data_IF_416806034310
#
_entry.id   IF_416806034310
#
_cell.length_a   1.000
_cell.length_b   1.000
_cell.length_c   1.000
_cell.angle_alpha   90.00
_cell.angle_beta   90.00
_cell.angle_gamma   90.00
#
_symmetry.space_group_name_H-M   'P 1'
#
loop_
_entity.id
_entity.type
_entity.pdbx_description
1 polymer ?
#
# COMPACT_ATOMS: atom_id res chain seq x y z
N UNK A 1 -0.67 -42.79 17.93
CA UNK A 1 -0.20 -42.03 18.51
C UNK A 1 -1.49 -40.97 18.00
N UNK A 2 -2.33 -40.07 18.66
CA UNK A 2 -3.62 -39.26 18.99
C UNK A 2 -2.76 -38.04 18.58
N UNK A 3 -3.46 -37.84 17.63
CA UNK A 3 -2.70 -36.05 17.05
C UNK A 3 -4.17 -35.32 17.49
N UNK A 4 -4.42 -34.80 18.34
CA UNK A 4 -5.14 -33.68 18.70
C UNK A 4 -4.90 -32.52 17.86
N UNK A 5 -5.85 -32.24 17.63
CA UNK A 5 -5.85 -30.75 16.14
C UNK A 5 -7.19 -29.81 17.07
N UNK A 6 -5.78 -28.92 17.50
CA UNK A 6 -6.57 -27.69 18.03
C UNK A 6 -6.85 -26.61 16.75
N UNK A 7 -8.27 -26.38 17.01
CA UNK A 7 -9.02 -25.71 16.03
C UNK A 7 -8.94 -24.31 16.72
N UNK A 8 -8.28 -23.66 16.67
CA UNK A 8 -7.65 -22.71 16.98
C UNK A 8 -7.94 -21.54 15.73
N UNK A 9 -9.16 -20.67 15.64
CA UNK A 9 -9.18 -19.36 14.58
C UNK A 9 -8.17 -18.42 15.11
N UNK A 10 -7.53 -17.97 14.11
CA UNK A 10 -6.64 -17.42 14.17
C UNK A 10 -6.63 -16.43 12.83
N UNK A 11 -6.08 -15.19 12.92
CA UNK A 11 -6.07 -14.33 11.90
C UNK A 11 -4.78 -14.36 11.12
N UNK A 12 -4.85 -14.67 9.63
CA UNK A 12 -3.85 -13.77 8.65
C UNK A 12 -2.74 -12.65 9.19
N UNK A 13 -3.39 -12.03 10.20
CA UNK A 13 -2.58 -10.03 10.13
C UNK A 13 -2.46 -10.50 12.04
N UNK A 14 -1.79 -11.84 12.25
CA UNK A 14 -1.11 -11.67 13.64
C UNK A 14 0.38 -11.36 13.20
N UNK A 15 0.10 -9.89 13.96
CA UNK A 15 1.40 -9.10 14.46
C UNK A 15 1.43 -8.68 15.88
N UNK A 16 3.19 -8.73 15.77
CA UNK A 16 2.67 -8.38 17.73
C UNK A 16 2.16 -7.32 17.91
N UNK A 17 1.68 -6.23 17.50
CA UNK A 17 1.69 -5.50 17.36
C UNK A 17 0.10 -4.80 16.82
N UNK A 18 -0.66 -4.43 17.81
CA UNK A 18 -2.02 -4.11 17.39
C UNK A 18 -2.63 -2.68 17.03
N UNK A 19 -3.33 -2.79 15.91
CA UNK A 19 -3.54 -1.75 15.45
C UNK A 19 -4.84 -0.95 15.96
N UNK A 20 -4.37 0.27 16.08
CA UNK A 20 -5.79 1.44 16.99
C UNK A 20 -7.17 0.99 16.70
N UNK A 21 -7.03 0.72 15.61
CA UNK A 21 -8.98 0.81 14.99
C UNK A 21 -8.69 -0.79 14.10
N UNK A 22 -9.88 -1.59 14.59
CA UNK A 22 -10.00 -2.67 14.04
C UNK A 22 -11.32 -2.66 12.53
N UNK A 23 -11.20 -3.44 11.97
CA UNK A 23 -11.85 -3.88 10.61
C UNK A 23 -13.18 -3.86 11.08
N UNK A 24 -14.27 -3.32 10.99
CA UNK A 24 -15.62 -3.81 11.62
C UNK A 24 -16.01 -4.92 11.04
N UNK A 25 -15.74 -5.03 9.50
CA UNK A 25 -15.56 -6.66 8.96
C UNK A 25 -14.29 -7.58 8.44
N UNK A 26 -14.02 -7.74 9.87
CA UNK A 26 -12.73 -8.84 9.69
C UNK A 26 -12.82 -10.11 9.21
N UNK A 27 -11.49 -10.33 8.65
CA UNK A 27 -11.35 -11.19 7.99
C UNK A 27 -11.24 -12.79 8.22
N UNK A 28 -12.46 -13.90 8.50
CA UNK A 28 -12.39 -15.10 9.11
C UNK A 28 -12.04 -16.04 7.86
N UNK A 29 -11.00 -16.37 8.00
CA UNK A 29 -10.32 -17.96 7.71
C UNK A 29 -10.86 -19.27 8.73
N UNK A 30 -11.47 -20.07 8.37
CA UNK A 30 -10.62 -21.61 9.21
C UNK A 30 -9.44 -21.76 8.70
N UNK A 31 -8.42 -21.06 9.51
CA UNK A 31 -7.08 -22.24 8.87
C UNK A 31 -6.93 -22.44 10.27
N UNK A 32 -5.96 -23.99 10.18
CA UNK A 32 -5.06 -24.37 10.69
C UNK A 32 -3.79 -23.63 10.90
N UNK A 33 -3.36 -23.20 12.02
CA UNK A 33 -2.10 -22.66 11.87
C UNK A 33 -0.69 -24.64 11.98
N UNK A 34 -0.06 -23.83 11.71
CA UNK A 34 0.84 -25.10 11.20
C UNK A 34 1.30 -25.22 12.68
N UNK A 35 1.94 -26.50 13.51
CA UNK A 35 3.09 -26.36 14.08
C UNK A 35 4.36 -26.47 14.47
N UNK A 36 4.84 -26.50 13.10
CA UNK A 36 6.04 -25.89 12.80
C UNK A 36 5.86 -25.16 11.99
N UNK A 37 6.46 -23.42 11.82
CA UNK A 37 6.36 -22.70 11.07
C UNK A 37 7.60 -22.23 10.08
N UNK A 38 8.14 -23.36 9.45
CA UNK A 38 9.33 -23.38 8.49
C UNK A 38 8.37 -23.76 7.43
N UNK A 39 8.69 -22.59 6.13
CA UNK A 39 8.75 -23.02 5.00
C UNK A 39 10.00 -23.72 4.45
N UNK A 40 10.07 -25.27 3.27
CA UNK A 40 10.11 -26.27 3.21
C UNK A 40 9.50 -26.43 1.01
N UNK A 41 10.06 -27.04 0.99
CA UNK A 41 9.78 -27.83 -0.49
C UNK A 41 9.83 -26.91 -1.56
N UNK A 42 9.35 -26.20 -2.46
CA UNK A 42 9.18 -25.76 -3.67
C UNK A 42 8.93 -24.21 -3.12
N UNK A 43 8.22 -23.64 -2.04
CA UNK A 43 7.47 -22.16 -1.82
C UNK A 43 9.10 -22.16 -1.10
N UNK A 44 9.29 -23.35 -0.21
CA UNK A 44 10.71 -22.36 0.65
C UNK A 44 11.82 -22.55 0.00
N UNK A 45 12.03 -22.95 -1.29
CA UNK A 45 13.53 -22.81 -1.86
C UNK A 45 13.21 -21.56 -2.44
N UNK A 46 12.25 -20.89 -3.14
CA UNK A 46 11.92 -19.75 -3.78
C UNK A 46 11.46 -19.10 -2.83
N UNK A 47 11.25 -18.61 -1.56
CA UNK A 47 11.27 -17.49 -0.72
C UNK A 47 13.09 -17.61 -0.24
N UNK A 48 13.72 -18.75 0.00
CA UNK A 48 15.21 -18.52 0.06
C UNK A 48 16.04 -18.10 -0.95
N UNK A 49 15.38 -18.30 -2.12
CA UNK A 49 16.85 -17.37 -3.63
C UNK A 49 15.87 -16.30 -3.56
N UNK A 50 14.35 -15.82 -3.18
CA UNK A 50 14.08 -14.33 -3.08
C UNK A 50 14.86 -13.52 -1.96
N UNK A 51 15.14 -14.33 -0.94
CA UNK A 51 16.32 -13.83 0.19
C UNK A 51 17.32 -13.43 -0.17
N UNK A 52 18.35 -14.77 -0.11
CA UNK A 52 19.51 -14.56 -0.91
C UNK A 52 19.80 -14.52 -2.06
N UNK A 53 19.25 -13.59 -3.39
CA UNK A 53 19.44 -13.23 -4.87
C UNK A 53 18.85 -12.20 -4.92
N UNK A 54 17.86 -11.71 -4.37
CA UNK A 54 16.78 -10.63 -4.37
C UNK A 54 17.45 -9.72 -3.39
N UNK A 55 16.71 -10.10 -2.27
CA UNK A 55 16.39 -9.29 -0.96
C UNK A 55 18.12 -8.70 -0.41
N UNK A 56 19.06 -9.78 -0.12
CA UNK A 56 20.47 -9.04 0.15
C UNK A 56 21.34 -8.62 -0.84
N UNK A 57 21.00 -8.16 -2.01
CA UNK A 57 22.19 -8.10 -3.03
C UNK A 57 20.81 -6.97 -3.98
N UNK A 58 20.11 -6.25 -3.47
CA UNK A 58 19.58 -5.37 -3.76
C UNK A 58 20.78 -3.97 -3.87
N UNK A 59 20.42 -2.71 -5.18
CA UNK A 59 21.22 -1.89 -5.19
C UNK A 59 21.01 -0.90 -4.03
N UNK A 60 21.02 -0.93 -2.49
CA UNK A 60 20.87 0.52 -2.01
C UNK A 60 20.83 1.73 -2.07
N UNK A 61 21.81 1.87 -3.02
CA UNK A 61 22.08 3.59 -3.38
C UNK A 61 21.13 3.88 -4.83
N UNK A 62 20.95 2.64 -5.53
CA UNK A 62 20.50 3.34 -6.73
C UNK A 62 18.79 3.20 -5.87
N UNK A 63 18.20 2.60 -5.03
CA UNK A 63 17.44 2.84 -4.47
C UNK A 63 17.07 4.22 -3.54
N UNK A 64 18.03 4.33 -3.68
CA UNK A 64 17.80 5.87 -2.19
C UNK A 64 18.47 7.31 -2.87
N UNK A 65 18.72 7.16 -4.29
CA UNK A 65 19.62 7.95 -4.66
C UNK A 65 18.53 9.09 -5.54
N UNK A 66 17.53 8.83 -5.47
CA UNK A 66 16.51 10.07 -6.23
C UNK A 66 16.04 10.50 -4.98
N UNK A 67 16.21 10.27 -3.46
CA UNK A 67 15.68 10.57 -2.21
C UNK A 67 16.74 11.50 -1.70
N UNK A 68 17.68 11.31 -1.85
CA UNK A 68 18.67 12.15 -1.80
C UNK A 68 19.39 13.23 -2.17
N UNK A 69 19.39 12.75 -3.56
CA UNK A 69 19.59 13.57 -4.95
C UNK A 69 18.79 13.59 -5.53
N UNK A 70 17.88 14.73 -5.08
CA UNK A 70 16.49 15.65 -5.89
C UNK A 70 17.40 16.05 -7.27
N UNK A 71 16.35 16.29 -8.19
CA UNK A 71 15.44 15.43 -8.90
C UNK A 71 16.06 14.38 -9.15
N UNK A 72 15.11 12.89 -8.56
CA UNK A 72 15.40 11.44 -9.08
C UNK A 72 15.80 11.58 -10.83
N UNK A 73 16.58 10.76 -11.08
CA UNK A 73 16.91 10.04 -12.33
C UNK A 73 15.79 9.60 -13.50
N UNK A 74 15.03 9.15 -12.71
CA UNK A 74 13.67 8.87 -13.64
C UNK A 74 12.48 9.02 -12.78
N UNK A 75 11.13 9.54 -13.61
CA UNK A 75 9.75 9.93 -12.70
C UNK A 75 9.11 8.86 -11.41
N UNK A 76 9.34 7.29 -11.98
CA UNK A 76 8.83 6.55 -11.13
C UNK A 76 10.11 6.14 -9.83
N UNK A 77 10.94 6.52 -10.07
CA UNK A 77 12.44 6.00 -8.82
C UNK A 77 11.59 5.94 -7.57
N UNK A 78 11.38 6.50 -7.32
CA UNK A 78 10.53 6.60 -5.77
C UNK A 78 10.03 5.41 -5.49
N UNK A 79 9.85 4.72 -6.26
CA UNK A 79 8.57 3.44 -5.70
C UNK A 79 9.02 2.40 -5.24
N UNK A 80 10.57 2.25 -5.54
CA UNK A 80 11.35 0.85 -5.73
C UNK A 80 11.62 1.02 -3.90
N UNK A 81 12.13 1.84 -3.15
CA UNK A 81 12.58 1.74 -1.62
C UNK A 81 11.67 1.27 -0.92
N UNK A 82 10.21 1.64 -0.55
CA UNK A 82 9.09 1.38 -0.23
C UNK A 82 8.42 -0.14 -0.79
N UNK A 83 8.67 -0.96 -1.94
CA UNK A 83 8.20 -2.09 -2.12
C UNK A 83 9.55 -3.14 -1.51
N UNK A 84 10.75 -2.87 -1.41
CA UNK A 84 11.76 -3.45 -1.14
C UNK A 84 11.81 -3.56 0.63
N UNK A 85 11.27 -2.56 1.00
CA UNK A 85 11.25 -2.31 2.63
C UNK A 85 9.68 -3.11 3.39
N UNK A 86 9.17 -3.14 2.41
CA UNK A 86 7.76 -4.16 2.52
C UNK A 86 8.06 -5.66 2.44
N UNK A 87 8.82 -5.76 1.20
CA UNK A 87 9.09 -7.61 0.92
C UNK A 87 10.43 -7.56 2.06
N UNK A 88 11.41 -6.71 2.10
CA UNK A 88 12.22 -6.98 3.12
C UNK A 88 11.40 -7.16 4.97
N UNK A 89 10.76 -6.60 5.13
CA UNK A 89 9.72 -6.53 6.96
C UNK A 89 8.45 -7.63 6.69
N UNK A 90 8.31 -8.40 5.62
CA UNK A 90 7.39 -9.85 5.46
C UNK A 90 8.43 -10.67 5.75
N UNK A 91 9.71 -10.61 5.17
CA UNK A 91 10.44 -11.45 4.87
C UNK A 91 11.13 -11.70 6.28
N UNK A 92 11.51 -10.80 7.04
CA UNK A 92 12.01 -10.64 8.00
C UNK A 92 11.11 -11.65 9.40
N UNK A 93 9.98 -11.10 9.28
CA UNK A 93 9.03 -11.57 9.96
C UNK A 93 9.14 -13.00 10.09
N UNK A 94 9.58 -14.00 9.25
CA UNK A 94 9.11 -15.26 9.22
C UNK A 94 10.27 -15.78 9.13
N UNK A 95 11.65 -15.53 8.54
CA UNK A 95 13.34 -15.97 8.69
C UNK A 95 13.91 -15.35 9.79
N UNK A 96 13.78 -14.04 10.22
CA UNK A 96 14.09 -13.75 11.50
C UNK A 96 15.88 -13.17 11.20
N UNK A 97 16.34 -13.31 9.96
CA UNK A 97 17.62 -13.26 9.12
C UNK A 97 17.96 -11.76 9.38
N UNK A 98 19.12 -11.77 10.42
CA UNK A 98 20.03 -10.64 10.85
C UNK A 98 20.24 -10.16 9.82
N UNK A 99 21.32 -10.84 8.53
CA UNK A 99 21.79 -9.46 7.73
C UNK A 99 20.58 -8.61 6.96
N UNK A 100 19.44 -9.50 6.63
CA UNK A 100 18.40 -8.78 6.28
C UNK A 100 17.94 -7.53 7.23
N UNK A 101 17.60 -7.82 7.93
CA UNK A 101 17.34 -7.04 9.45
C UNK A 101 17.98 -5.82 9.28
N UNK A 102 19.76 -5.70 9.23
CA UNK A 102 20.81 -5.25 9.28
C UNK A 102 20.47 -3.80 7.95
N UNK A 103 20.15 -4.72 6.91
CA UNK A 103 19.94 -3.81 5.38
C UNK A 103 18.97 -3.43 5.60
N UNK A 104 17.86 -3.80 5.93
CA UNK A 104 16.63 -3.08 5.97
C UNK A 104 16.01 -2.07 6.85
N UNK A 105 17.32 -1.98 8.50
CA UNK A 105 16.94 -0.87 9.02
C UNK A 105 17.79 0.01 8.75
N UNK A 106 19.29 0.26 7.86
CA UNK A 106 19.99 1.16 7.55
C UNK A 106 19.11 1.91 6.16
N UNK A 107 18.32 0.93 5.56
CA UNK A 107 17.75 1.35 4.08
C UNK A 107 16.55 2.03 4.75
N UNK A 108 15.41 1.81 5.96
CA UNK A 108 14.63 2.54 6.44
C UNK A 108 15.28 4.01 7.26
N UNK A 109 15.97 3.92 7.73
CA UNK A 109 16.72 5.40 8.40
C UNK A 109 17.24 6.32 7.24
N UNK A 110 17.82 5.65 6.12
CA UNK A 110 18.56 6.26 5.21
C UNK A 110 17.06 6.88 4.40
N UNK A 111 16.10 6.28 4.46
CA UNK A 111 15.21 6.84 3.77
C UNK A 111 14.15 8.32 4.71
N UNK A 112 14.15 7.80 6.11
CA UNK A 112 13.47 9.24 6.69
C UNK A 112 14.38 9.87 7.08
N UNK A 113 15.66 10.12 6.81
CA UNK A 113 16.65 10.94 7.41
C UNK A 113 16.54 12.00 5.86
N UNK A 114 16.31 11.68 4.57
CA UNK A 114 15.55 12.48 3.46
C UNK A 114 14.36 13.57 3.59
N UNK A 115 13.09 12.25 4.38
CA UNK A 115 12.10 13.78 4.56
C UNK A 115 12.03 15.31 5.14
N UNK A 116 11.66 15.93 4.21
CA UNK A 116 11.49 17.38 4.26
C UNK A 116 11.16 17.77 5.70
N UNK A 117 10.99 18.89 6.73
CA UNK A 117 10.41 19.32 7.71
C UNK A 117 8.80 19.45 7.83
N UNK A 118 8.08 19.54 6.75
CA UNK A 118 6.98 19.70 6.16
C UNK A 118 6.46 18.20 6.21
N UNK A 119 7.09 17.09 6.18
CA UNK A 119 6.52 15.52 5.62
C UNK A 119 6.56 15.52 4.37
N UNK A 120 7.41 16.04 3.53
CA UNK A 120 7.59 15.49 1.86
C UNK A 120 8.74 14.53 1.97
N UNK A 121 8.36 13.38 1.12
CA UNK A 121 9.35 12.31 1.01
C UNK A 121 9.02 11.72 -0.34
N UNK A 122 9.63 12.76 -1.49
CA UNK A 122 9.42 12.25 -2.89
C UNK A 122 11.10 12.36 -3.41
N UNK A 123 11.07 12.32 -4.73
CA UNK A 123 12.33 12.62 -5.21
C UNK A 123 12.03 13.90 -6.62
N UNK A 124 11.09 14.47 -6.07
CA UNK A 124 11.34 15.61 -7.00
C UNK A 124 11.12 16.72 -6.54
N UNK A 125 11.91 17.84 -7.36
CA UNK A 125 12.12 19.18 -6.50
C UNK A 125 10.89 20.09 -6.41
N UNK A 126 11.01 20.57 -5.61
CA UNK A 126 9.76 21.50 -5.01
C UNK A 126 9.14 22.12 -6.14
N UNK A 127 9.23 22.87 -7.32
CA UNK A 127 8.66 23.30 -8.62
C UNK A 127 8.04 22.00 -9.42
N UNK A 128 7.86 20.99 -8.89
CA UNK A 128 7.20 19.93 -9.56
C UNK A 128 6.63 18.89 -8.50
N UNK A 129 6.53 19.09 -7.62
CA UNK A 129 5.73 18.98 -6.10
C UNK A 129 4.69 18.60 -6.95
N UNK A 130 3.83 17.50 -6.50
CA UNK A 130 2.54 16.94 -6.76
C UNK A 130 2.02 16.36 -8.27
N UNK A 131 3.10 16.03 -8.92
CA UNK A 131 3.07 15.86 -10.02
C UNK A 131 3.34 14.66 -10.71
N UNK A 132 2.95 14.49 -11.92
CA UNK A 132 3.42 12.79 -12.71
C UNK A 132 3.38 11.54 -11.43
N UNK A 133 4.25 11.18 -10.85
CA UNK A 133 4.24 9.72 -10.36
C UNK A 133 4.89 10.26 -8.56
N UNK A 134 4.65 11.68 -8.37
CA UNK A 134 4.93 11.85 -6.45
C UNK A 134 4.10 11.55 -5.86
N UNK A 135 2.38 11.79 -5.83
CA UNK A 135 1.68 10.71 -5.19
C UNK A 135 2.16 9.00 -5.23
N UNK A 136 2.40 9.15 -6.09
CA UNK A 136 2.28 7.20 -6.09
C UNK A 136 4.21 7.51 -5.03
N UNK A 137 4.84 7.64 -5.36
CA UNK A 137 5.94 7.49 -4.60
C UNK A 137 5.87 7.46 -3.31
N UNK A 138 5.15 8.82 -2.35
CA UNK A 138 4.89 8.60 -1.01
C UNK A 138 3.75 7.32 -0.89
N UNK A 139 3.35 7.22 -1.57
CA UNK A 139 2.32 5.65 -1.41
C UNK A 139 3.15 4.54 -0.73
N UNK A 140 4.34 4.41 -1.68
CA UNK A 140 5.03 3.30 -1.39
C UNK A 140 6.16 3.53 -0.38
N UNK A 141 6.21 4.48 0.20
CA UNK A 141 6.99 4.86 1.29
C UNK A 141 6.44 4.55 2.28
N UNK A 142 5.20 5.48 2.58
CA UNK A 142 3.94 4.84 3.24
C UNK A 142 4.11 3.13 3.24
N UNK A 143 4.14 2.53 2.25
CA UNK A 143 3.69 0.92 2.50
C UNK A 143 4.73 0.05 3.21
N UNK A 144 5.94 1.06 2.65
CA UNK A 144 7.25 0.16 2.95
C UNK A 144 7.35 0.81 4.92
N UNK A 145 7.37 1.62 4.97
CA UNK A 145 7.63 2.38 6.68
C UNK A 145 7.05 1.71 7.61
N UNK A 146 5.16 1.49 6.89
CA UNK A 146 4.42 0.67 7.68
C UNK A 146 4.76 -0.66 8.11
N UNK A 147 5.00 -1.01 7.30
CA UNK A 147 5.70 -2.61 7.22
C UNK A 147 6.47 -2.81 7.96
N UNK A 148 7.65 -2.08 7.66
CA UNK A 148 8.67 -1.53 8.57
C UNK A 148 8.51 -1.53 9.87
N UNK A 149 7.37 -0.01 10.38
CA UNK A 149 7.05 -0.09 11.70
C UNK A 149 6.28 -1.20 12.15
N UNK A 150 5.28 -2.22 11.44
CA UNK A 150 4.93 -2.95 12.14
C UNK A 150 5.72 -4.55 12.72
N UNK A 151 6.47 -4.74 12.08
CA UNK A 151 7.84 -5.65 12.61
C UNK A 151 8.79 -5.51 13.42
N UNK A 152 9.10 -3.75 13.69
CA UNK A 152 10.29 -3.33 14.47
C UNK A 152 9.73 -2.97 15.44
N UNK A 153 8.64 -1.89 15.94
CA UNK A 153 8.07 -1.02 16.37
C UNK A 153 8.77 0.29 16.19
N UNK A 154 9.28 0.70 15.74
CA UNK A 154 9.96 1.92 14.67
C UNK A 154 8.98 3.28 14.85
N UNK A 155 8.72 3.43 16.10
CA UNK A 155 8.40 4.79 16.17
C UNK A 155 8.18 6.23 14.72
N UNK A 156 9.60 6.05 14.84
CA UNK A 156 9.90 6.83 13.95
C UNK A 156 9.38 6.62 12.15
N UNK A 157 9.21 5.31 12.08
CA UNK A 157 8.53 5.17 10.77
C UNK A 157 7.28 6.05 10.92
N UNK A 158 6.63 5.06 12.04
CA UNK A 158 5.04 5.61 11.51
C UNK A 158 5.14 7.11 11.60
N UNK A 159 5.52 7.77 12.96
CA UNK A 159 6.71 9.60 12.73
C UNK A 159 5.96 10.07 11.15
N UNK A 160 7.06 9.40 10.25
CA UNK A 160 7.47 9.57 9.16
C UNK A 160 6.31 9.47 8.44
N UNK A 161 5.09 8.29 8.23
CA UNK A 161 4.37 8.16 7.75
C UNK A 161 3.11 9.33 7.73
N UNK A 162 2.86 9.81 9.38
CA UNK A 162 2.24 10.44 9.91
C UNK A 162 2.70 12.17 9.58
N UNK A 163 3.55 12.11 9.23
CA UNK A 163 4.08 13.65 8.42
C UNK A 163 3.75 13.53 7.03
N UNK A 164 3.68 12.56 6.67
CA UNK A 164 3.53 12.23 5.27
C UNK A 164 2.07 12.38 4.97
N UNK A 165 1.16 12.04 6.04
CA UNK A 165 -0.13 11.57 5.90
C UNK A 165 -0.82 12.89 6.24
N UNK A 166 -0.38 13.76 6.87
CA UNK A 166 -0.44 14.84 7.35
C UNK A 166 -0.61 16.05 6.04
N UNK A 167 1.02 16.57 5.38
CA UNK A 167 1.01 16.94 4.09
C UNK A 167 -0.20 16.39 3.08
N UNK A 168 -0.05 15.00 2.70
CA UNK A 168 -1.64 15.31 1.63
C UNK A 168 -2.62 15.81 1.85
N UNK A 169 -3.59 15.05 3.23
CA UNK A 169 -4.82 16.31 3.46
C UNK A 169 -4.15 17.26 3.58
N UNK A 170 -3.20 18.11 4.21
CA UNK A 170 -3.12 19.66 3.78
C UNK A 170 -3.23 20.38 2.22
N UNK A 171 -2.50 19.33 1.77
CA UNK A 171 -2.14 19.82 -0.41
C UNK A 171 -3.96 19.12 -1.25
N UNK A 172 -4.63 17.96 -0.54
CA UNK A 172 -5.65 17.94 -1.51
C UNK A 172 -6.94 17.65 -0.85
N UNK A 173 -7.96 18.19 -1.61
CA UNK A 173 -9.28 18.46 -0.78
C UNK A 173 -9.68 19.44 -1.85
N UNK A 174 -11.43 19.67 -1.14
CA UNK A 174 -11.69 20.92 -1.53
C UNK A 174 -11.97 21.94 -0.91
N UNK A 175 -11.13 22.28 0.23
CA UNK A 175 -11.19 23.39 1.08
C UNK A 175 -10.57 24.32 -0.15
N UNK A 176 -10.87 25.61 0.24
CA UNK A 176 -9.87 26.63 -0.32
C UNK A 176 -8.19 26.51 -0.18
N UNK A 177 -7.74 26.85 -1.16
CA UNK A 177 -5.99 26.06 -1.21
C UNK A 177 -5.45 24.57 -1.79
N UNK A 178 -6.58 24.12 -1.38
CA UNK A 178 -6.42 22.71 -1.49
C UNK A 178 -6.48 22.37 -3.06
N UNK A 179 -5.57 21.57 -3.39
CA UNK A 179 -5.33 21.00 -4.73
C UNK A 179 -6.60 19.99 -5.59
N UNK A 180 -7.11 19.38 -6.45
CA UNK A 180 -7.65 17.71 -7.12
C UNK A 180 -6.49 17.26 -6.88
N UNK A 181 -6.42 16.21 -6.71
CA UNK A 181 -5.64 15.19 -6.51
C UNK A 181 -5.25 14.28 -7.75
N UNK A 182 -6.64 14.29 -8.33
CA UNK A 182 -6.86 13.97 -9.82
C UNK A 182 -5.57 14.56 -10.67
N UNK A 183 -5.48 15.56 -10.57
CA UNK A 183 -4.38 16.08 -11.42
C UNK A 183 -2.66 15.77 -11.00
N UNK A 184 -2.61 15.14 -10.15
CA UNK A 184 -1.94 14.82 -9.45
C UNK A 184 -0.85 13.36 -10.12
N UNK A 185 -1.65 12.64 -10.81
CA UNK A 185 -0.99 11.26 -11.24
C UNK A 185 -1.66 10.83 -12.69
N UNK A 186 -0.83 9.92 -13.39
CA UNK A 186 -1.19 9.28 -14.34
C UNK A 186 -2.61 8.53 -14.58
N UNK A 187 -2.98 7.99 -15.92
CA UNK A 187 -3.99 7.28 -15.94
C UNK A 187 -5.03 7.83 -15.32
N UNK A 188 -5.76 8.96 -15.49
CA UNK A 188 -7.29 9.58 -15.15
C UNK A 188 -7.25 9.57 -13.72
N UNK A 189 -5.98 10.32 -13.13
CA UNK A 189 -5.96 10.32 -11.65
C UNK A 189 -5.92 9.17 -11.04
N UNK A 190 -5.88 7.71 -11.42
CA UNK A 190 -5.78 6.41 -10.67
C UNK A 190 -3.95 6.21 -10.38
N UNK A 191 -3.63 6.61 -10.30
CA UNK A 191 -2.29 6.60 -9.50
C UNK A 191 -1.99 7.24 -8.80
N UNK A 192 -2.57 8.51 -8.34
CA UNK A 192 -2.32 9.41 -7.58
C UNK A 192 -3.49 8.67 -6.41
N UNK A 193 -4.76 8.67 -7.04
CA UNK A 193 -5.70 8.32 -5.83
C UNK A 193 -5.27 6.66 -5.30
N UNK A 194 -5.03 5.90 -5.86
CA UNK A 194 -4.29 4.78 -5.22
C UNK A 194 -3.35 4.66 -4.07
N UNK A 195 -3.11 6.18 -3.37
CA UNK A 195 -2.65 6.03 -2.12
C UNK A 195 -3.81 6.19 -1.26
N UNK A 196 -4.67 5.65 -1.33
CA UNK A 196 -6.57 5.22 -0.56
C UNK A 196 -5.90 4.66 0.48
N UNK A 197 -5.54 3.62 0.02
CA UNK A 197 -4.70 2.42 0.73
C UNK A 197 -4.11 2.32 1.62
N UNK A 198 -2.75 2.97 1.79
CA UNK A 198 -1.71 3.39 2.81
C UNK A 198 -2.29 4.47 4.05
N UNK A 199 -3.05 5.46 3.04
CA UNK A 199 -3.87 6.62 3.92
C UNK A 199 -5.15 5.59 4.83
N UNK A 200 -5.10 4.55 4.69
CA UNK A 200 -6.62 3.88 5.38
C UNK A 200 -5.67 2.97 6.68
N UNK A 201 -4.32 2.18 5.87
CA UNK A 201 -3.68 1.87 6.88
C UNK A 201 -3.15 2.71 8.06
N UNK A 202 -2.65 3.77 8.01
CA UNK A 202 -2.22 5.19 8.54
C UNK A 202 -3.56 5.12 9.31
N UNK A 203 -4.98 5.21 9.48
CA UNK A 203 -5.93 5.91 9.65
C UNK A 203 -5.83 4.20 10.68
N UNK A 204 -5.80 3.13 10.71
CA UNK A 204 -5.46 1.88 11.74
C UNK A 204 -4.86 1.89 12.88
N UNK A 205 -3.23 2.71 12.07
CA UNK A 205 -2.09 2.79 13.47
C UNK A 205 -2.85 3.75 14.13
N UNK A 206 -3.60 4.79 14.07
CA UNK A 206 -3.22 6.18 14.55
C UNK A 206 -4.47 6.52 14.65
N UNK A 207 -5.64 5.45 14.55
CA UNK A 207 -7.19 6.08 15.18
C UNK A 207 -7.61 7.48 14.63
N UNK A 208 -6.79 8.09 13.90
CA UNK A 208 -7.19 9.63 13.44
C UNK A 208 -8.12 9.91 11.85
N UNK A 209 -8.81 10.11 13.01
CA UNK A 209 -10.11 10.07 11.35
C UNK A 209 -10.22 10.75 10.60
N UNK A 210 -9.11 11.97 10.45
CA UNK A 210 -8.88 13.14 8.85
C UNK A 210 -8.40 12.15 7.88
N UNK A 211 -7.65 11.01 8.21
CA UNK A 211 -6.99 9.64 7.12
C UNK A 211 -8.38 9.09 6.53
N UNK A 212 -9.05 8.63 7.56
CA UNK A 212 -10.58 7.97 7.42
C UNK A 212 -10.97 9.08 5.68
N UNK A 213 -11.14 10.50 6.49
CA UNK A 213 -11.90 11.16 5.76
C UNK A 213 -11.73 11.58 4.52
N UNK A 214 -10.10 12.06 4.37
CA UNK A 214 -9.57 12.12 3.20
C UNK A 214 -9.47 10.40 2.20
N UNK A 215 -9.78 9.42 3.10
CA UNK A 215 -10.17 8.41 1.68
C UNK A 215 -11.24 8.16 1.27
N UNK A 216 -12.55 8.74 1.96
CA UNK A 216 -14.24 9.27 1.63
C UNK A 216 -13.35 10.60 0.81
N UNK A 217 -12.77 11.20 0.72
CA UNK A 217 -12.42 12.06 -0.53
C UNK A 217 -12.00 11.82 -1.49
N UNK A 218 -10.90 11.12 -1.38
CA UNK A 218 -10.45 9.93 -2.65
C UNK A 218 -11.77 9.03 -3.69
N UNK A 219 -12.84 8.51 -2.61
CA UNK A 219 -13.63 7.95 -3.45
C UNK A 219 -14.82 8.83 -4.05
N UNK A 220 -15.30 10.14 -3.31
CA UNK A 220 -15.61 10.88 -3.98
C UNK A 220 -14.65 11.68 -4.82
N UNK A 221 -13.43 11.93 -5.16
CA UNK A 221 -12.83 12.30 -6.07
C UNK A 221 -12.75 12.03 -7.38
N UNK A 222 -13.10 10.38 -7.41
CA UNK A 222 -12.78 9.88 -8.79
C UNK A 222 -14.40 10.46 -9.71
N UNK A 223 -15.73 10.97 -9.20
CA UNK A 223 -16.51 11.68 -10.06
C UNK A 223 -16.56 12.67 -10.33
N UNK A 224 -15.46 13.51 -10.16
CA UNK A 224 -14.99 14.94 -10.14
C UNK A 224 -14.57 15.25 -12.28
N UNK A 225 -14.73 16.05 -12.42
CA UNK A 225 -14.85 15.93 -14.15
C UNK A 225 -13.27 15.55 -14.41
N UNK A 226 -13.16 14.27 -15.76
CA UNK A 226 -12.18 13.93 -15.74
C UNK A 226 -11.54 13.13 -15.34
N UNK A 227 -12.26 12.45 -13.85
CA UNK A 227 -11.98 11.38 -12.96
C UNK A 227 -11.77 10.04 -13.78
N UNK A 228 -11.49 9.23 -13.42
CA UNK A 228 -11.77 7.91 -13.48
C UNK A 228 -13.12 7.38 -13.03
N UNK A 229 -13.91 7.68 -12.40
CA UNK A 229 -15.21 7.32 -12.36
C UNK A 229 -15.70 5.35 -11.76
N UNK A 230 -14.55 5.19 -11.14
CA UNK A 230 -13.79 3.66 -10.80
C UNK A 230 -15.57 3.29 -10.41
N UNK A 231 -16.27 3.65 -9.06
CA UNK A 231 -17.64 3.36 -8.60
C UNK A 231 -18.69 3.48 -9.78
N UNK A 232 -18.93 4.22 -10.19
CA UNK A 232 -20.08 4.38 -11.11
C UNK A 232 -19.64 3.69 -12.23
N UNK A 233 -18.70 3.69 -12.87
CA UNK A 233 -18.00 2.79 -13.78
C UNK A 233 -18.53 1.15 -13.08
N UNK A 234 -18.20 0.75 -12.41
CA UNK A 234 -18.58 -0.77 -12.24
C UNK A 234 -19.89 -0.61 -11.98
N UNK A 235 -20.36 0.15 -10.96
CA UNK A 235 -22.19 -0.03 -10.73
C UNK A 235 -22.87 0.17 -12.07
N UNK A 236 -22.74 0.40 -12.99
CA UNK A 236 -23.46 0.65 -13.97
C UNK A 236 -23.24 -0.46 -14.98
N UNK A 237 -21.62 -0.95 -15.39
CA UNK A 237 -21.51 -1.50 -16.97
C UNK A 237 -20.89 -3.14 -16.17
N UNK A 238 -20.78 -3.36 -14.27
CA UNK A 238 -20.34 -4.34 -14.01
C UNK A 238 -19.03 -4.72 -14.93
N UNK A 239 -17.85 -3.99 -15.50
CA UNK A 239 -16.60 -4.51 -16.20
C UNK A 239 -15.58 -3.26 -15.80
N UNK A 240 -14.65 -4.17 -15.54
CA UNK A 240 -13.13 -3.19 -15.11
C UNK A 240 -12.65 -3.24 -16.23
N UNK A 241 -12.70 -3.48 -17.63
CA UNK A 241 -12.52 -3.05 -18.90
C UNK A 241 -13.36 -1.16 -19.37
N UNK A 242 -14.24 -1.09 -19.03
CA UNK A 242 -14.76 0.23 -18.84
C UNK A 242 -14.44 1.33 -17.83
N UNK A 243 -13.62 0.97 -16.73
CA UNK A 243 -12.82 1.89 -15.85
C UNK A 243 -12.03 2.46 -16.44
N UNK A 244 -12.09 4.17 -16.64
CA UNK A 244 -11.04 4.89 -16.70
C UNK A 244 -10.78 4.92 -17.91
N UNK A 245 -9.43 4.74 -18.22
CA UNK A 245 -8.89 4.18 -19.51
C UNK A 245 -8.53 2.71 -19.85
N UNK A 246 -9.13 1.84 -18.67
CA UNK A 246 -8.47 0.14 -18.58
C UNK A 246 -7.14 -0.27 -18.32
N UNK A 247 -6.45 0.64 -17.73
CA UNK A 247 -5.40 0.36 -17.03
C UNK A 247 -5.20 0.00 -15.77
N UNK A 248 -5.10 -1.68 -16.15
CA UNK A 248 -5.25 -2.44 -14.82
C UNK A 248 -4.48 -2.64 -13.77
N UNK A 249 -3.02 -1.93 -13.96
CA UNK A 249 -2.38 -2.30 -12.16
C UNK A 249 -3.37 -1.13 -11.39
N UNK A 250 -3.24 0.09 -12.12
CA UNK A 250 -3.45 1.64 -10.71
C UNK A 250 -4.91 1.33 -10.79
N UNK A 251 -6.07 0.84 -11.60
CA UNK A 251 -7.47 0.42 -11.54
C UNK A 251 -7.22 -0.71 -9.99
N UNK A 252 -6.63 -1.27 -10.14
CA UNK A 252 -6.63 -2.81 -9.09
C UNK A 252 -6.08 -2.32 -7.95
N UNK A 253 -5.21 -1.26 -8.35
CA UNK A 253 -4.14 -0.53 -6.92
C UNK A 253 -5.56 0.20 -5.89
N UNK A 254 -6.23 0.95 -6.95
CA UNK A 254 -7.26 1.88 -6.38
C UNK A 254 -8.61 0.83 -5.42
N UNK A 255 -9.10 -0.28 -6.39
CA UNK A 255 -10.07 -1.35 -5.84
C UNK A 255 -9.63 -2.00 -4.61
N UNK A 256 -8.18 -2.32 -4.65
CA UNK A 256 -7.58 -2.92 -3.14
C UNK A 256 -8.07 -1.57 -1.73
N UNK A 257 -8.04 -0.47 -2.06
CA UNK A 257 -8.42 0.72 -1.03
C UNK A 257 -9.58 0.41 -1.30
N UNK A 258 -10.65 0.35 -1.97
CA UNK A 258 -11.90 -0.05 -1.95
C UNK A 258 -12.65 -1.03 -0.81
N UNK A 259 -11.58 -2.42 -1.40
CA UNK A 259 -11.82 -3.32 -0.34
C UNK A 259 -11.53 -2.73 1.19
N UNK A 260 -10.55 -2.06 1.06
CA UNK A 260 -10.21 -2.18 2.91
C UNK A 260 -11.04 -0.65 3.32
N UNK A 261 -11.61 0.26 2.86
CA UNK A 261 -12.73 1.24 3.13
C UNK A 261 -14.01 0.41 3.19
N UNK A 262 -14.34 -0.92 2.75
CA UNK A 262 -15.64 -1.98 2.94
C UNK A 262 -15.20 -2.45 4.12
N UNK A 263 -14.20 -3.47 4.28
CA UNK A 263 -14.10 -3.36 5.54
C UNK A 263 -13.80 -2.20 6.57
N UNK A 264 -13.94 -1.50 6.48
CA UNK A 264 -13.59 -0.39 8.06
C UNK A 264 -15.14 0.10 8.07
N UNK A 265 -15.67 0.20 7.03
CA UNK A 265 -16.98 1.12 7.29
C UNK A 265 -18.07 -0.07 7.50
N UNK A 266 -17.94 -1.23 6.46
CA UNK A 266 -19.39 -1.73 6.26
C UNK A 266 -20.26 -1.30 5.55
N UNK A 267 -19.60 -0.41 4.46
CA UNK A 267 -20.83 0.14 3.14
C UNK A 267 -21.06 -0.97 2.10
N UNK A 268 -22.08 -1.67 1.93
CA UNK A 268 -22.39 -2.87 1.26
C UNK A 268 -21.91 -2.28 -0.28
N UNK A 269 -22.11 -1.08 -0.15
CA UNK A 269 -22.50 -0.33 -2.12
C UNK A 269 -21.02 -0.66 -2.71
N UNK A 270 -19.97 -0.11 -2.04
CA UNK A 270 -18.40 -0.37 -1.98
C UNK A 270 -17.93 -1.96 -1.66
N UNK A 271 -18.55 -2.98 -1.03
CA UNK A 271 -18.32 -4.26 -0.91
C UNK A 271 -18.91 -5.26 -2.28
N UNK A 272 -20.62 -4.35 -2.93
CA UNK A 272 -21.18 -4.85 -4.10
C UNK A 272 -20.07 -4.44 -5.43
N UNK A 273 -19.75 -3.39 -5.63
CA UNK A 273 -18.92 -2.65 -6.46
C UNK A 273 -17.09 -3.02 -6.31
N UNK A 274 -16.85 -3.78 -5.22
CA UNK A 274 -15.27 -5.17 -5.39
C UNK A 274 -15.82 -6.34 -5.69
N UNK A 275 -17.24 -7.16 -4.97
CA UNK A 275 -17.61 -8.17 -6.06
C UNK A 275 -17.74 -7.84 -7.58
N UNK A 276 -18.16 -7.19 -7.86
CA UNK A 276 -18.73 -6.74 -10.04
C UNK A 276 -17.36 -7.15 -10.12
N UNK A 277 -16.53 -6.33 -9.60
CA UNK A 277 -14.79 -6.13 -10.28
C UNK A 277 -14.16 -7.40 -10.26
N UNK A 278 -14.37 -8.17 -9.34
CA UNK A 278 -13.64 -9.76 -8.65
C UNK A 278 -14.26 -10.11 -10.10
N UNK A 279 -16.07 -10.59 -10.23
CA UNK A 279 -16.50 -11.62 -11.34
C UNK A 279 -16.16 -11.06 -12.33
N UNK A 280 -15.84 -9.77 -12.76
CA UNK A 280 -15.50 -9.88 -14.45
C UNK A 280 -14.17 -9.61 -14.67
N UNK A 281 -13.17 -9.70 -13.58
CA UNK A 281 -11.98 -10.13 -13.63
C UNK A 281 -12.01 -11.87 -14.18
N UNK A 282 -12.17 -12.26 -13.09
CA UNK A 282 -12.53 -14.32 -13.11
C UNK A 282 -12.73 -14.90 -13.95
N UNK A 283 -13.94 -14.11 -14.91
CA UNK A 283 -14.87 -14.45 -15.78
C UNK A 283 -14.27 -13.87 -17.14
N UNK A 284 -13.62 -13.12 -17.75
CA UNK A 284 -13.38 -12.51 -18.53
C UNK A 284 -11.63 -11.91 -19.02
N UNK A 285 -11.15 -11.23 -17.53
CA UNK A 285 -9.47 -10.96 -18.00
C UNK A 285 -8.44 -11.81 -17.21
N UNK A 286 -8.58 -12.97 -16.80
CA UNK A 286 -7.54 -13.64 -16.40
C UNK A 286 -7.23 -14.90 -18.02
N UNK A 287 -6.06 -14.73 -18.32
CA UNK A 287 -5.06 -15.80 -19.24
C UNK A 287 -5.10 -17.18 -17.96
N UNK A 288 -4.93 -18.05 -18.75
CA UNK A 288 -4.73 -19.62 -18.09
C UNK A 288 -3.67 -19.78 -16.81
N UNK A 289 -2.73 -18.44 -17.10
CA UNK A 289 -1.45 -18.52 -15.73
C UNK A 289 -2.46 -17.56 -15.07
N UNK A 290 -3.55 -16.78 -14.84
CA UNK A 290 -3.75 -16.04 -13.91
C UNK A 290 -3.30 -14.76 -13.80
N UNK A 291 -2.97 -14.04 -14.86
CA UNK A 291 -2.42 -13.03 -15.27
C UNK A 291 -3.30 -12.38 -16.09
#
# INVERSE_FOLDING_TARGET
MVILLMAVSGYSQHTNMKMVVDYKLPTHYPISFALVNQLGGYIGNRYKVNLENRLLKVDEEGLLDGFVNRPGKHRWIGEHIGKYLEAAANTWEITRDVLLKTQMDRMAHRLMATQTQDGYLGTYIPENYWTSWDVWSHKYDMYGLLAYYRVTGSQDALNTCVKIGNLIVSVFGTNSGQRNILKSGSHVGMAATSILDPMLDLYMWTGDKKYLEFGKYIIKSYDFEGGPAIVKTLLKEKRVDKVANAKAYEMLSNIVGLVKMYRLTGDEELGTIVSYAFDDIVANRLFVTGT
#
